data_IF_858878208998
#
_entry.id   IF_858878208998
#
_cell.length_a   1.000
_cell.length_b   1.000
_cell.length_c   1.000
_cell.angle_alpha   90.00
_cell.angle_beta   90.00
_cell.angle_gamma   90.00
#
_symmetry.space_group_name_H-M   'P 1'
#
loop_
_entity.id
_entity.type
_entity.pdbx_description
1 polymer ?
#
# COMPACT_ATOMS: atom_id res chain seq x y z
N UNK A 1 -43.33 -32.34 30.73
CA UNK A 1 -42.22 -31.22 29.65
C UNK A 1 -42.90 -30.13 28.71
N UNK A 2 -42.22 -29.31 29.13
CA UNK A 2 -42.86 -27.85 28.97
C UNK A 2 -43.72 -27.58 27.90
N UNK A 3 -45.02 -27.35 28.23
CA UNK A 3 -45.72 -26.18 26.95
C UNK A 3 -45.48 -25.40 26.80
N UNK A 4 -45.24 -24.09 27.67
CA UNK A 4 -44.81 -22.86 27.79
C UNK A 4 -43.66 -22.67 27.56
N UNK A 5 -42.57 -23.35 27.57
CA UNK A 5 -41.35 -23.40 26.31
C UNK A 5 -41.52 -23.66 25.48
N UNK A 6 -42.38 -24.36 24.51
CA UNK A 6 -42.97 -24.57 22.91
C UNK A 6 -43.56 -23.13 22.73
N UNK A 7 -44.45 -22.56 23.74
CA UNK A 7 -44.89 -21.35 22.77
C UNK A 7 -44.15 -20.10 23.61
N UNK A 8 -43.13 -20.02 24.42
CA UNK A 8 -42.07 -18.70 24.18
C UNK A 8 -41.03 -18.87 23.06
N UNK A 9 -40.79 -20.56 22.35
CA UNK A 9 -39.77 -20.60 21.47
C UNK A 9 -40.35 -20.14 20.09
N UNK A 10 -41.96 -20.58 20.09
CA UNK A 10 -42.80 -20.08 18.68
C UNK A 10 -42.59 -18.83 18.57
N UNK A 11 -43.39 -17.60 20.12
CA UNK A 11 -43.09 -16.35 20.10
C UNK A 11 -41.40 -15.64 19.97
N UNK A 12 -40.95 -16.19 20.02
CA UNK A 12 -39.08 -15.75 19.52
C UNK A 12 -38.99 -16.14 18.63
N UNK A 13 -38.58 -17.15 18.40
CA UNK A 13 -38.54 -17.46 16.27
C UNK A 13 -39.55 -16.56 15.66
N UNK A 14 -40.74 -16.33 15.70
CA UNK A 14 -41.87 -14.79 15.03
C UNK A 14 -40.87 -13.87 14.99
N UNK A 15 -40.88 -13.29 16.02
CA UNK A 15 -40.81 -11.98 16.21
C UNK A 15 -38.95 -12.05 15.41
N UNK A 16 -37.80 -13.16 15.61
CA UNK A 16 -36.89 -12.96 15.18
C UNK A 16 -37.05 -12.93 13.24
N UNK A 17 -37.84 -13.85 12.88
CA UNK A 17 -38.38 -14.08 11.42
C UNK A 17 -38.83 -12.26 10.89
N UNK A 18 -39.69 -12.02 11.66
CA UNK A 18 -40.32 -10.56 11.18
C UNK A 18 -39.21 -9.41 11.19
N UNK A 19 -38.21 -9.67 12.02
CA UNK A 19 -37.46 -8.42 12.51
C UNK A 19 -36.32 -8.52 11.08
N UNK A 20 -35.50 -10.13 11.50
CA UNK A 20 -34.98 -10.59 9.92
C UNK A 20 -35.74 -10.01 8.97
N UNK A 21 -36.73 -10.02 8.45
CA UNK A 21 -37.36 -9.94 7.49
C UNK A 21 -37.70 -8.15 7.17
N UNK A 22 -38.17 -7.50 8.10
CA UNK A 22 -37.80 -5.53 8.07
C UNK A 22 -36.47 -5.41 7.86
N UNK A 23 -35.31 -5.78 8.44
CA UNK A 23 -34.17 -5.51 8.17
C UNK A 23 -33.36 -5.69 6.92
N UNK A 24 -33.87 -6.92 5.81
CA UNK A 24 -33.62 -7.26 4.74
C UNK A 24 -34.60 -6.69 3.87
N UNK A 25 -35.48 -6.11 4.40
CA UNK A 25 -36.48 -5.32 3.22
C UNK A 25 -35.56 -3.78 3.48
N UNK A 26 -35.51 -3.18 4.48
CA UNK A 26 -34.93 -2.01 4.93
C UNK A 26 -33.11 -2.17 4.15
N UNK A 27 -32.45 -2.96 4.15
CA UNK A 27 -31.67 -2.83 3.45
C UNK A 27 -31.23 -3.19 2.22
N UNK A 28 -32.47 -3.62 1.74
CA UNK A 28 -32.87 -3.99 0.00
C UNK A 28 -33.43 -2.16 -0.56
N UNK A 29 -34.51 -1.79 0.41
CA UNK A 29 -35.12 -0.22 -0.17
C UNK A 29 -33.41 0.78 0.10
N UNK A 30 -32.01 0.25 1.31
CA UNK A 30 -31.25 1.52 1.62
C UNK A 30 -30.45 1.35 -0.37
N UNK A 31 -29.91 -0.46 -0.08
CA UNK A 31 -29.84 -0.53 -1.21
C UNK A 31 -29.94 0.06 -2.69
N UNK A 32 -31.25 0.04 -2.84
CA UNK A 32 -32.04 0.21 -4.76
C UNK A 32 -31.82 1.84 -3.89
N UNK A 33 -32.30 2.38 -3.34
CA UNK A 33 -31.75 4.08 -2.92
C UNK A 33 -30.65 4.65 -2.62
N UNK A 34 -29.79 3.78 -2.18
CA UNK A 34 -27.80 4.17 -2.75
C UNK A 34 -27.50 4.49 -4.16
N UNK A 35 -28.09 3.40 -4.99
CA UNK A 35 -28.00 2.60 -6.66
C UNK A 35 -28.26 4.02 -7.19
N UNK A 36 -29.52 4.33 -6.66
CA UNK A 36 -30.23 5.65 -7.49
C UNK A 36 -29.49 7.29 -7.32
N UNK A 37 -28.70 7.14 -6.14
CA UNK A 37 -28.32 8.45 -5.46
C UNK A 37 -26.72 8.41 -6.36
N UNK A 38 -25.96 7.42 -6.25
CA UNK A 38 -24.89 7.18 -6.77
C UNK A 38 -24.29 6.96 -8.38
N UNK A 39 -25.39 7.06 -8.69
CA UNK A 39 -25.61 7.18 -10.45
C UNK A 39 -25.31 5.69 -11.12
N UNK A 40 -24.97 5.20 -10.21
CA UNK A 40 -24.97 3.03 -10.24
C UNK A 40 -26.57 2.75 -11.28
N UNK A 41 -25.97 2.70 -12.52
CA UNK A 41 -26.89 2.12 -13.32
C UNK A 41 -26.23 0.62 -13.47
N UNK A 42 -26.92 -0.22 -13.26
CA UNK A 42 -26.72 -2.26 -13.57
C UNK A 42 -26.93 -2.41 -14.92
N UNK A 43 -27.42 -1.22 -15.89
CA UNK A 43 -27.39 -1.79 -17.21
C UNK A 43 -26.27 -1.23 -17.47
N UNK A 44 -26.13 -0.24 -17.39
CA UNK A 44 -24.38 0.28 -18.12
C UNK A 44 -23.61 -1.16 -17.64
N UNK A 45 -23.23 -1.28 -16.75
CA UNK A 45 -22.71 -2.29 -15.94
C UNK A 45 -22.10 -3.49 -16.81
N UNK A 46 -23.48 -3.98 -17.11
CA UNK A 46 -24.27 -5.00 -18.39
C UNK A 46 -23.40 -5.04 -19.64
N UNK A 47 -24.08 -3.65 -19.96
CA UNK A 47 -23.27 -3.62 -21.63
C UNK A 47 -21.65 -3.06 -21.52
N UNK A 48 -21.15 -2.60 -20.85
CA UNK A 48 -20.00 -1.80 -20.79
C UNK A 48 -18.75 -3.91 -20.47
N UNK A 49 -19.26 -4.68 -19.37
CA UNK A 49 -18.59 -5.74 -19.08
C UNK A 49 -18.03 -6.19 -20.28
N UNK A 50 -18.86 -6.90 -21.68
CA UNK A 50 -17.83 -7.36 -22.53
C UNK A 50 -16.63 -6.26 -23.27
N UNK A 51 -16.89 -5.34 -23.10
CA UNK A 51 -15.81 -4.02 -23.43
C UNK A 51 -14.41 -3.89 -22.26
N UNK A 52 -14.98 -4.29 -21.64
CA UNK A 52 -13.48 -4.91 -20.78
C UNK A 52 -12.55 -5.89 -21.56
N UNK A 53 -12.94 -6.93 -21.26
CA UNK A 53 -12.66 -8.17 -21.89
C UNK A 53 -12.46 -7.69 -23.37
N UNK A 54 -12.51 -6.66 -24.07
CA UNK A 54 -12.38 -6.72 -25.30
C UNK A 54 -10.96 -5.62 -25.42
N UNK A 55 -10.70 -4.41 -24.42
CA UNK A 55 -9.45 -3.76 -23.85
C UNK A 55 -8.33 -4.68 -23.30
N UNK A 56 -9.03 -5.80 -22.97
CA UNK A 56 -8.02 -7.00 -22.31
C UNK A 56 -7.48 -7.54 -23.02
N UNK A 57 -8.31 -7.87 -24.67
CA UNK A 57 -7.78 -8.80 -25.68
C UNK A 57 -6.69 -8.13 -26.07
N UNK A 58 -7.05 -6.73 -26.50
CA UNK A 58 -5.81 -5.82 -27.44
C UNK A 58 -4.55 -5.46 -26.82
N UNK A 59 -4.71 -5.61 -25.25
CA UNK A 59 -3.53 -5.78 -24.78
C UNK A 59 -2.95 -6.42 -24.73
N UNK A 60 -3.36 -7.83 -24.71
CA UNK A 60 -2.39 -9.18 -25.20
C UNK A 60 -1.69 -9.32 -26.49
N UNK A 61 -0.15 -9.17 -26.19
CA UNK A 61 0.32 -9.33 -27.13
C UNK A 61 0.34 -10.51 -28.78
N UNK A 62 -0.29 -10.59 -29.58
CA UNK A 62 -0.19 -11.28 -30.72
C UNK A 62 1.17 -11.56 -30.82
N UNK A 63 1.93 -13.08 -30.24
CA UNK A 63 3.35 -13.73 -30.62
C UNK A 63 3.28 -14.72 -31.86
N UNK A 64 3.63 -14.77 -32.59
CA UNK A 64 3.72 -15.98 -33.38
C UNK A 64 4.85 -16.90 -33.36
N UNK A 65 4.63 -18.04 -33.33
CA UNK A 65 5.27 -19.03 -32.38
C UNK A 65 6.84 -19.32 -33.64
N UNK A 66 6.46 -19.42 -35.44
CA UNK A 66 7.51 -19.00 -35.93
C UNK A 66 8.45 -18.25 -36.37
N UNK A 67 8.36 -16.73 -35.76
CA UNK A 67 8.96 -15.64 -35.70
C UNK A 67 9.29 -15.22 -34.16
N UNK A 68 9.09 -15.77 -33.16
CA UNK A 68 9.33 -15.24 -31.78
C UNK A 68 10.21 -14.76 -31.38
N UNK A 69 11.40 -15.35 -32.19
CA UNK A 69 12.91 -15.05 -31.83
C UNK A 69 13.50 -14.16 -33.05
N UNK A 70 12.75 -13.75 -33.83
CA UNK A 70 13.08 -12.75 -35.28
C UNK A 70 13.15 -11.25 -34.76
N UNK A 71 13.84 -10.80 -35.30
CA UNK A 71 14.04 -9.32 -34.83
C UNK A 71 13.15 -8.53 -34.55
N UNK A 72 13.47 -7.18 -33.87
CA UNK A 72 12.64 -6.21 -33.65
C UNK A 72 11.50 -5.38 -34.40
N UNK A 73 11.92 -5.32 -35.90
CA UNK A 73 10.95 -5.24 -36.91
C UNK A 73 10.10 -6.20 -37.44
N UNK A 74 9.86 -7.20 -37.12
CA UNK A 74 9.15 -8.26 -37.59
C UNK A 74 7.81 -8.16 -36.16
N UNK A 75 6.52 -8.44 -36.59
CA UNK A 75 5.46 -8.05 -36.10
C UNK A 75 5.08 -9.57 -35.59
N UNK A 76 4.70 -10.06 -34.05
CA UNK A 76 5.09 -11.08 -33.10
C UNK A 76 5.92 -11.34 -33.09
N UNK A 77 7.03 -10.89 -32.87
CA UNK A 77 8.43 -11.35 -32.49
C UNK A 77 8.22 -10.70 -30.82
N UNK A 78 9.20 -10.93 -29.73
CA UNK A 78 9.10 -10.77 -28.58
C UNK A 78 10.61 -9.80 -28.73
N UNK A 79 11.34 -9.19 -29.81
CA UNK A 79 12.11 -7.95 -29.74
C UNK A 79 11.12 -7.02 -30.74
N UNK A 80 10.31 -7.51 -31.12
CA UNK A 80 8.96 -6.16 -31.68
C UNK A 80 8.30 -5.73 -30.31
N UNK A 81 7.75 -6.77 -29.82
CA UNK A 81 6.55 -6.31 -28.39
C UNK A 81 7.94 -5.48 -27.31
N UNK A 82 9.29 -6.07 -27.32
CA UNK A 82 10.30 -5.37 -26.38
C UNK A 82 10.68 -4.36 -26.75
N UNK A 83 10.40 -3.50 -28.07
CA UNK A 83 11.50 -2.65 -28.82
C UNK A 83 12.03 -1.11 -27.98
N UNK A 84 10.88 -1.08 -26.85
CA UNK A 84 11.13 0.23 -25.80
C UNK A 84 11.84 -0.76 -24.54
N UNK A 85 12.08 -1.69 -24.41
CA UNK A 85 12.73 -2.04 -23.30
C UNK A 85 14.16 -1.24 -22.84
N UNK A 86 14.37 -0.66 -23.57
CA UNK A 86 15.87 0.29 -23.31
C UNK A 86 15.33 1.58 -22.76
N UNK A 87 13.94 2.16 -23.23
CA UNK A 87 13.12 3.25 -21.96
C UNK A 87 12.91 2.71 -21.05
N UNK A 88 12.17 1.62 -21.31
CA UNK A 88 11.26 1.19 -19.62
C UNK A 88 11.89 0.55 -18.73
N UNK A 89 13.39 -0.31 -18.56
CA UNK A 89 14.16 -0.77 -17.84
C UNK A 89 14.19 0.85 -17.04
N UNK A 90 14.87 1.77 -17.23
CA UNK A 90 15.46 2.93 -16.76
C UNK A 90 14.35 3.48 -15.74
N UNK A 91 13.60 3.55 -16.65
CA UNK A 91 12.44 4.43 -15.62
C UNK A 91 12.08 3.46 -14.74
N UNK A 92 11.52 2.27 -14.86
CA UNK A 92 11.45 1.16 -13.45
C UNK A 92 12.70 1.31 -12.36
N UNK A 93 13.77 1.50 -13.22
CA UNK A 93 14.86 1.41 -12.38
C UNK A 93 14.97 2.91 -11.81
N UNK A 94 14.21 3.89 -11.91
CA UNK A 94 13.99 5.19 -11.59
C UNK A 94 12.78 5.20 -10.32
N UNK A 95 11.72 4.60 -11.05
CA UNK A 95 10.71 3.87 -10.04
C UNK A 95 10.95 3.59 -8.77
N UNK A 96 12.02 2.70 -8.82
CA UNK A 96 12.87 1.94 -7.57
C UNK A 96 13.00 2.41 -6.68
N UNK A 97 14.05 3.21 -7.44
CA UNK A 97 15.01 4.16 -7.02
C UNK A 97 14.42 5.39 -5.78
N UNK A 98 13.24 5.73 -6.71
CA UNK A 98 12.14 6.89 -5.92
C UNK A 98 11.34 6.41 -4.55
N UNK A 99 10.89 4.82 -4.86
CA UNK A 99 10.74 4.10 -3.43
C UNK A 99 11.44 3.61 -2.67
N UNK A 100 12.74 3.44 -2.55
CA UNK A 100 14.07 3.26 -1.76
C UNK A 100 14.37 4.22 -1.08
N UNK A 101 14.37 5.08 -1.71
CA UNK A 101 14.56 6.61 -0.78
C UNK A 101 13.82 7.53 -0.29
N UNK A 102 12.43 6.96 -0.70
CA UNK A 102 11.24 7.86 0.13
C UNK A 102 11.22 6.54 1.40
N UNK A 103 11.20 5.31 1.38
CA UNK A 103 11.39 4.73 2.40
C UNK A 103 12.32 5.01 3.26
N UNK A 104 13.52 4.67 2.72
CA UNK A 104 15.00 5.23 3.72
C UNK A 104 14.73 6.91 4.61
N UNK A 105 14.40 7.53 3.93
CA UNK A 105 13.88 8.64 4.73
C UNK A 105 12.69 8.51 5.63
N UNK A 106 12.04 7.97 5.36
CA UNK A 106 10.51 7.88 6.14
C UNK A 106 11.06 7.05 7.34
N UNK A 107 11.63 5.74 7.43
CA UNK A 107 11.89 5.27 8.39
C UNK A 107 13.14 5.97 9.39
N UNK A 108 13.96 6.61 8.49
CA UNK A 108 14.59 7.37 9.34
C UNK A 108 13.92 8.39 10.75
N UNK A 109 13.28 9.43 9.83
CA UNK A 109 12.20 10.01 10.40
C UNK A 109 11.32 9.27 11.80
N UNK A 110 10.85 8.38 11.07
CA UNK A 110 9.93 7.96 11.47
C UNK A 110 10.49 6.94 12.69
N UNK A 111 11.27 6.40 12.93
CA UNK A 111 12.12 5.86 13.99
C UNK A 111 12.21 6.64 14.93
N UNK A 112 12.98 8.15 14.85
CA UNK A 112 13.08 9.31 15.94
C UNK A 112 11.59 9.49 16.16
N UNK A 113 10.96 9.98 15.63
CA UNK A 113 9.30 10.55 16.00
C UNK A 113 8.70 9.00 16.61
N UNK A 114 9.02 7.60 16.58
CA UNK A 114 8.48 6.95 17.35
C UNK A 114 8.67 6.67 18.49
N UNK A 115 9.67 6.91 18.78
CA UNK A 115 11.12 7.26 20.38
C UNK A 115 10.10 8.21 21.06
N UNK A 116 10.00 9.13 20.24
CA UNK A 116 9.27 10.37 20.96
C UNK A 116 7.74 10.18 21.04
N UNK A 117 7.02 9.55 20.30
CA UNK A 117 5.81 9.44 20.31
C UNK A 117 5.37 8.31 21.39
N UNK A 118 6.06 7.02 21.89
CA UNK A 118 5.41 6.46 22.65
C UNK A 118 5.43 6.60 24.30
N UNK A 119 4.60 6.19 24.57
CA UNK A 119 3.94 6.61 26.18
C UNK A 119 5.07 5.54 27.01
N UNK A 120 5.74 4.59 27.03
CA UNK A 120 7.06 4.38 27.40
C UNK A 120 8.72 4.64 27.55
N UNK A 121 8.12 5.14 26.47
CA UNK A 121 9.80 6.09 26.47
C UNK A 121 9.89 7.36 27.07
N UNK A 122 8.72 7.79 28.09
CA UNK A 122 9.12 9.10 29.25
C UNK A 122 9.11 10.03 28.74
N UNK A 123 8.80 10.24 27.34
CA UNK A 123 8.82 12.15 26.37
C UNK A 123 7.97 12.72 27.31
N UNK A 124 7.89 14.06 27.23
CA UNK A 124 6.68 15.01 27.63
C UNK A 124 5.29 14.32 27.02
N UNK A 125 4.38 14.58 27.66
CA UNK A 125 3.28 14.63 27.32
C UNK A 125 2.69 15.51 26.31
N UNK A 126 2.74 16.87 26.11
CA UNK A 126 2.58 18.10 24.95
C UNK A 126 3.25 17.21 23.70
N UNK A 127 4.54 16.95 23.70
CA UNK A 127 5.77 16.55 22.76
C UNK A 127 5.04 15.10 22.14
N UNK A 128 4.48 14.10 23.03
CA UNK A 128 3.57 13.00 22.35
C UNK A 128 2.44 13.52 21.58
N UNK A 129 2.01 14.42 22.28
CA UNK A 129 0.24 14.88 21.63
C UNK A 129 0.45 15.48 20.44
N UNK A 130 1.69 16.04 19.75
CA UNK A 130 1.69 16.93 19.14
C UNK A 130 2.37 16.09 18.30
N UNK A 131 3.10 15.13 18.14
CA UNK A 131 3.79 14.33 16.86
C UNK A 131 2.59 13.36 16.60
N UNK A 132 1.67 12.42 17.68
CA UNK A 132 0.58 12.09 17.19
C UNK A 132 -0.16 12.53 16.07
N UNK A 133 -0.68 14.08 16.63
CA UNK A 133 -1.77 14.34 15.94
C UNK A 133 -1.05 15.24 14.59
N UNK A 134 0.32 15.03 14.28
CA UNK A 134 1.03 15.98 13.22
C UNK A 134 0.68 14.45 12.18
N UNK A 135 1.00 13.26 12.63
CA UNK A 135 1.42 11.91 11.82
C UNK A 135 0.12 11.71 11.54
N UNK A 136 -1.19 12.08 12.15
CA UNK A 136 -2.42 11.80 11.94
C UNK A 136 -2.86 12.55 10.68
N UNK A 137 -2.18 13.48 10.83
CA UNK A 137 -2.79 14.25 9.59
C UNK A 137 -1.67 13.79 8.41
N UNK A 138 -0.74 13.84 8.17
CA UNK A 138 0.01 13.05 6.98
C UNK A 138 -0.34 12.27 6.41
N UNK A 139 -1.15 11.42 7.39
CA UNK A 139 -1.94 9.92 6.88
C UNK A 139 -3.42 9.96 6.00
N UNK A 140 -3.94 11.55 6.66
CA UNK A 140 -5.41 11.59 6.00
C UNK A 140 -5.34 12.11 4.80
N UNK A 141 -4.24 12.60 4.54
CA UNK A 141 -4.74 12.63 2.85
C UNK A 141 -3.80 11.68 2.32
N UNK A 142 -4.39 10.92 1.03
CA UNK A 142 -4.24 10.01 -0.07
C UNK A 142 -2.88 10.52 -0.34
N UNK A 143 -2.00 9.57 -1.02
CA UNK A 143 -1.00 9.80 -1.05
C UNK A 143 -0.89 10.58 -3.25
N UNK A 144 -1.97 10.29 -3.69
CA UNK A 144 -2.25 11.41 -4.92
C UNK A 144 -2.70 12.22 -4.68
N UNK A 145 -3.58 12.49 -3.35
CA UNK A 145 -3.64 14.02 -3.12
C UNK A 145 -2.06 15.01 -2.98
N UNK A 146 -1.33 14.12 -2.29
CA UNK A 146 -0.17 14.77 -2.07
C UNK A 146 1.05 15.29 -3.37
N UNK A 147 0.86 14.05 -4.32
CA UNK A 147 1.27 14.14 -5.41
C UNK A 147 0.99 15.16 -6.38
N UNK A 148 -0.19 15.81 -6.46
CA UNK A 148 -1.04 16.33 -7.32
C UNK A 148 -0.86 17.86 -6.57
N UNK A 149 -0.93 18.06 -5.45
CA UNK A 149 -0.18 19.53 -5.10
C UNK A 149 0.95 19.71 -5.28
N UNK A 150 1.60 18.58 -4.70
CA UNK A 150 3.49 18.91 -5.08
C UNK A 150 4.19 18.79 -6.71
N UNK A 151 2.69 17.97 -7.66
CA UNK A 151 3.36 18.76 -9.27
C UNK A 151 3.10 20.10 -9.31
N UNK A 152 1.94 20.62 -8.75
CA UNK A 152 1.44 22.20 -9.18
C UNK A 152 2.32 22.79 -8.60
N UNK A 153 3.18 22.83 -7.36
CA UNK A 153 4.39 23.40 -6.89
C UNK A 153 5.74 23.61 -7.75
N UNK A 154 6.00 22.19 -7.46
CA UNK A 154 7.36 21.87 -8.18
C UNK A 154 7.82 21.91 -9.29
N UNK A 155 5.92 21.19 -10.24
CA UNK A 155 6.30 20.80 -11.82
C UNK A 155 6.46 19.20 -11.46
N UNK A 156 6.27 18.69 -13.03
CA UNK A 156 6.38 17.50 -13.25
C UNK A 156 7.66 16.95 -13.31
N UNK A 157 7.84 16.10 -12.44
CA UNK A 157 9.42 14.72 -12.21
C UNK A 157 9.10 14.44 -10.92
N UNK A 158 10.45 13.50 -10.62
CA UNK A 158 10.24 12.35 -9.53
C UNK A 158 10.08 13.46 -8.08
N UNK A 159 10.99 14.32 -7.93
CA UNK A 159 10.47 15.06 -6.66
C UNK A 159 8.78 15.13 -5.80
N UNK A 160 7.90 15.70 -6.58
CA UNK A 160 6.77 15.33 -6.28
C UNK A 160 6.62 14.24 -5.67
N UNK A 161 6.61 13.17 -6.49
CA UNK A 161 6.42 11.87 -6.21
C UNK A 161 6.80 11.52 -4.61
N UNK A 162 8.68 11.79 -4.63
CA UNK A 162 9.23 11.28 -3.72
C UNK A 162 8.95 12.08 -2.43
N UNK A 163 8.36 13.25 -2.12
CA UNK A 163 7.66 14.55 -1.33
C UNK A 163 6.28 13.55 -0.40
N UNK A 164 5.59 12.79 -1.67
CA UNK A 164 4.08 12.56 -1.58
C UNK A 164 4.78 10.89 -0.72
N UNK A 165 4.68 9.93 -1.53
CA UNK A 165 5.43 8.70 -0.73
C UNK A 165 5.91 9.06 0.74
N UNK A 166 6.52 9.98 0.56
CA UNK A 166 7.72 9.99 1.58
C UNK A 166 7.03 10.78 3.55
N UNK A 167 6.23 11.76 3.03
CA UNK A 167 5.24 12.40 4.30
C UNK A 167 4.19 11.43 4.68
N UNK A 168 3.76 10.49 3.57
CA UNK A 168 2.61 9.70 4.05
C UNK A 168 3.45 8.35 4.66
N UNK A 169 4.58 8.59 3.61
CA UNK A 169 5.21 7.28 4.96
C UNK A 169 5.37 7.03 6.32
N UNK A 170 6.02 8.47 6.44
CA UNK A 170 6.24 9.03 7.71
C UNK A 170 5.24 8.64 8.74
N UNK A 171 4.16 9.34 8.17
CA UNK A 171 3.03 9.10 9.49
C UNK A 171 2.80 7.44 9.49
N UNK A 172 2.71 6.76 8.35
CA UNK A 172 2.36 5.45 8.55
C UNK A 172 2.92 4.73 9.46
N UNK A 173 4.22 4.45 9.34
CA UNK A 173 5.67 4.25 9.85
C UNK A 173 5.87 4.62 11.43
N UNK A 174 5.27 6.28 11.61
CA UNK A 174 5.71 6.32 12.87
C UNK A 174 4.59 5.77 13.63
N UNK A 175 3.63 5.79 13.15
CA UNK A 175 2.01 5.23 14.01
C UNK A 175 2.57 3.74 14.38
N UNK A 176 3.22 2.76 13.52
CA UNK A 176 3.07 1.49 13.42
C UNK A 176 4.52 1.12 14.43
N UNK A 177 5.71 2.58 14.41
CA UNK A 177 6.38 1.84 15.25
C UNK A 177 6.42 2.53 16.64
N UNK A 178 5.62 3.58 17.02
CA UNK A 178 5.25 3.44 18.39
C UNK A 178 4.60 2.66 18.81
N UNK A 179 3.31 2.22 18.27
CA UNK A 179 2.74 1.01 19.00
C UNK A 179 3.20 0.10 19.47
N UNK A 180 4.02 -0.68 18.47
CA UNK A 180 5.49 -1.43 18.38
C UNK A 180 6.05 -1.08 19.97
N UNK A 181 6.51 0.04 20.16
CA UNK A 181 7.52 0.12 21.25
C UNK A 181 6.66 -0.45 22.42
N UNK A 182 4.96 0.73 22.22
CA UNK A 182 4.11 0.72 23.50
C UNK A 182 3.72 -0.55 24.03
N UNK A 183 3.88 -1.39 23.26
CA UNK A 183 4.05 -3.30 22.88
C UNK A 183 4.54 -4.06 23.72
N UNK A 184 5.94 -3.19 23.54
CA UNK A 184 7.10 -4.19 23.78
C UNK A 184 7.28 -4.87 25.76
N UNK A 185 7.95 -5.42 26.05
CA UNK A 185 7.65 -6.29 27.38
C UNK A 185 8.85 -4.90 28.06
N UNK A 186 8.44 -4.63 29.40
CA UNK A 186 8.65 -4.13 30.39
C UNK A 186 9.57 -4.85 31.19
N UNK A 187 9.56 -5.79 31.68
CA UNK A 187 10.71 -6.82 32.02
C UNK A 187 12.20 -6.26 31.87
N UNK A 188 12.73 -6.47 30.52
CA UNK A 188 13.97 -6.13 30.78
C UNK A 188 14.40 -4.57 31.11
N UNK A 189 13.65 -3.64 30.63
CA UNK A 189 13.24 -2.05 31.42
C UNK A 189 13.49 -2.02 32.48
N UNK A 190 12.90 -2.96 33.68
CA UNK A 190 12.95 -2.74 34.94
C UNK A 190 13.99 -3.70 35.66
N UNK A 191 14.33 -4.40 34.83
CA UNK A 191 15.89 -5.36 35.31
C UNK A 191 17.16 -4.20 35.44
N UNK A 192 16.99 -3.42 33.75
CA UNK A 192 18.13 -2.43 33.55
C UNK A 192 18.09 -1.59 35.07
N UNK A 193 16.70 -0.73 35.13
CA UNK A 193 16.68 0.13 36.02
C UNK A 193 16.98 -0.21 37.37
N UNK A 194 16.92 -1.35 37.86
CA UNK A 194 17.62 -1.68 39.47
C UNK A 194 18.98 -2.07 38.98
N UNK A 195 19.56 -1.94 37.87
CA UNK A 195 21.09 -1.71 37.76
C UNK A 195 21.51 -0.58 37.71
N UNK A 196 20.37 0.54 37.80
CA UNK A 196 20.85 2.12 38.05
C UNK A 196 20.99 2.41 36.37
N UNK A 197 20.95 1.61 35.51
CA UNK A 197 20.79 2.26 34.06
C UNK A 197 20.11 3.64 33.73
N UNK A 198 20.65 4.33 33.19
CA UNK A 198 20.10 5.51 32.60
C UNK A 198 19.07 5.48 31.34
N UNK A 199 18.20 6.62 31.12
CA UNK A 199 16.93 6.22 30.00
C UNK A 199 17.47 5.74 28.88
N UNK A 200 18.47 6.17 28.14
CA UNK A 200 19.38 5.84 26.80
C UNK A 200 19.68 4.84 27.34
N UNK A 201 19.95 3.99 28.48
CA UNK A 201 20.87 2.42 27.73
C UNK A 201 19.39 1.84 28.45
N UNK A 202 18.45 2.13 28.86
CA UNK A 202 16.90 1.19 28.89
C UNK A 202 16.05 1.29 27.40
N UNK A 203 16.72 2.49 26.73
CA UNK A 203 15.67 2.17 25.43
C UNK A 203 16.91 1.36 24.44
N UNK A 204 17.92 1.94 24.50
CA UNK A 204 19.11 0.99 23.76
C UNK A 204 19.30 -1.11 24.00
N UNK A 205 18.99 -0.81 25.04
CA UNK A 205 19.51 -2.36 25.78
C UNK A 205 17.79 -2.98 26.13
N UNK A 206 17.06 -2.21 26.78
CA UNK A 206 15.72 -2.85 27.01
C UNK A 206 14.99 -2.65 25.92
N UNK A 207 14.51 -2.03 25.12
CA UNK A 207 13.49 -1.74 24.21
C UNK A 207 13.78 -1.84 22.60
N UNK A 208 14.86 -1.33 22.13
CA UNK A 208 15.25 -1.61 20.60
C UNK A 208 15.32 -3.20 20.21
N UNK A 209 15.86 -4.05 21.49
CA UNK A 209 16.54 -4.83 20.40
C UNK A 209 15.09 -5.64 20.66
N UNK A 210 14.14 -5.50 21.23
CA UNK A 210 12.50 -6.27 20.92
C UNK A 210 11.74 -5.29 19.71
N UNK A 211 12.09 -4.33 19.57
CA UNK A 211 11.29 -3.78 18.46
C UNK A 211 12.05 -3.76 17.28
N UNK A 212 13.04 -3.68 17.01
CA UNK A 212 14.54 -3.67 15.58
C UNK A 212 13.71 -4.61 14.59
N UNK A 213 13.22 -6.10 14.68
CA UNK A 213 12.83 -6.48 14.08
C UNK A 213 11.37 -6.33 13.61
N UNK A 214 10.87 -5.88 13.94
CA UNK A 214 9.51 -5.39 13.48
C UNK A 214 9.59 -4.25 12.79
N UNK A 215 10.45 -3.17 13.17
CA UNK A 215 10.36 -2.08 12.25
C UNK A 215 11.01 -2.09 10.95
N UNK A 216 12.26 -3.39 11.10
CA UNK A 216 12.27 -3.55 9.74
C UNK A 216 11.55 -4.65 9.09
N UNK A 217 11.03 -5.10 9.34
CA UNK A 217 9.61 -6.10 8.90
C UNK A 217 8.52 -4.48 8.04
N UNK A 218 7.73 -3.92 8.87
CA UNK A 218 7.66 -3.10 8.70
C UNK A 218 8.48 -1.74 7.47
N UNK A 219 9.62 -1.54 7.22
CA UNK A 219 9.94 -0.93 6.09
C UNK A 219 10.26 -1.81 5.01
N UNK A 220 10.22 -3.33 5.22
CA UNK A 220 10.19 -3.33 3.65
C UNK A 220 8.71 -3.98 3.25
N UNK A 221 8.00 -3.83 4.20
CA UNK A 221 6.39 -4.21 3.71
C UNK A 221 6.19 -2.36 3.12
N UNK A 222 6.73 -1.66 3.81
CA UNK A 222 6.13 -0.22 2.72
C UNK A 222 7.19 0.18 1.97
N UNK A 223 8.58 -0.36 2.02
CA UNK A 223 9.29 -0.47 0.55
C UNK A 223 8.26 -0.69 -0.71
N UNK A 224 7.65 -2.06 -0.51
CA UNK A 224 6.72 -2.72 -1.62
C UNK A 224 5.66 -1.56 -2.18
N UNK A 225 5.09 -1.31 -0.70
CA UNK A 225 3.57 -0.91 -1.02
C UNK A 225 3.88 0.25 -2.18
N UNK A 226 5.42 1.39 -1.38
CA UNK A 226 5.84 2.65 -1.87
C UNK A 226 6.21 2.40 -3.70
N UNK A 227 6.86 1.20 -3.93
CA UNK A 227 7.18 0.80 -5.19
C UNK A 227 5.90 0.55 -6.05
N UNK A 228 4.62 -0.20 -5.62
CA UNK A 228 3.27 0.31 -5.93
C UNK A 228 2.53 1.40 -6.44
N UNK A 229 2.46 2.30 -5.01
CA UNK A 229 2.43 3.43 -5.37
C UNK A 229 2.76 4.41 -6.26
N UNK A 230 4.32 4.41 -6.25
CA UNK A 230 5.38 5.15 -7.34
C UNK A 230 4.75 5.02 -8.51
N UNK A 231 4.22 3.95 -9.14
CA UNK A 231 3.56 3.43 -10.16
C UNK A 231 2.37 4.06 -10.96
N UNK A 232 1.59 4.40 -9.83
CA UNK A 232 0.43 5.27 -10.01
C UNK A 232 0.60 6.74 -9.84
N UNK A 233 1.07 7.15 -8.82
CA UNK A 233 1.98 8.88 -9.07
C UNK A 233 2.20 8.85 -10.06
N UNK A 234 3.12 8.05 -10.78
CA UNK A 234 3.99 8.29 -11.86
C UNK A 234 2.75 8.98 -13.16
N UNK A 235 1.35 8.31 -13.36
CA UNK A 235 -0.19 8.86 -13.77
C UNK A 235 -0.33 10.09 -13.77
N UNK A 236 0.25 11.08 -12.61
CA UNK A 236 -0.77 11.98 -12.17
C UNK A 236 0.79 13.52 -12.39
N UNK A 237 1.65 12.63 -13.14
CA UNK A 237 3.02 13.71 -13.11
C UNK A 237 4.26 13.47 -12.29
N UNK A 238 4.33 12.17 -11.72
CA UNK A 238 5.63 12.17 -10.86
C UNK A 238 6.73 11.35 -11.28
N UNK A 239 6.85 11.50 -12.60
CA UNK A 239 8.08 10.76 -13.15
C UNK A 239 7.51 9.24 -13.18
N UNK A 240 9.16 8.44 -13.92
CA UNK A 240 8.87 6.77 -13.61
C UNK A 240 8.17 6.58 -14.72
N UNK A 241 7.63 5.10 -14.14
CA UNK A 241 7.05 3.88 -15.34
C UNK A 241 5.87 4.51 -15.50
N UNK A 242 5.03 5.17 -14.39
CA UNK A 242 4.03 5.20 -14.74
C UNK A 242 3.43 6.36 -15.56
N UNK A 243 4.34 6.89 -15.73
CA UNK A 243 4.42 8.11 -16.61
C UNK A 243 4.36 7.85 -18.24
N UNK A 244 5.11 6.52 -18.26
CA UNK A 244 5.08 6.02 -19.73
C UNK A 244 3.60 5.06 -19.64
N UNK A 245 3.96 4.56 -19.11
CA UNK A 245 2.21 3.99 -19.02
C UNK A 245 0.96 4.73 -19.45
N UNK A 246 1.41 5.83 -18.78
CA UNK A 246 -0.26 6.76 -19.62
C UNK A 246 0.05 7.47 -20.61
N UNK A 247 1.51 7.30 -21.36
CA UNK A 247 2.00 7.92 -22.33
C UNK A 247 1.34 6.70 -23.55
N UNK A 248 1.67 5.44 -22.87
CA UNK A 248 1.10 4.28 -24.09
C UNK A 248 -0.29 4.27 -23.87
N UNK A 249 -0.68 4.29 -22.88
CA UNK A 249 -2.31 4.16 -22.73
C UNK A 249 -2.80 5.69 -23.54
N UNK A 250 -2.57 7.15 -23.40
CA UNK A 250 -3.08 7.81 -24.46
C UNK A 250 -2.76 7.85 -26.08
N UNK A 251 -1.47 7.14 -26.58
CA UNK A 251 -1.13 7.06 -27.47
C UNK A 251 -2.01 5.78 -28.05
N UNK A 252 -2.57 4.60 -27.35
CA UNK A 252 -3.37 3.45 -28.00
C UNK A 252 -2.12 2.74 -28.76
N UNK A 253 -1.04 2.73 -27.62
CA UNK A 253 0.09 1.72 -28.03
C UNK A 253 -0.06 0.38 -27.09
N UNK A 254 -1.17 -0.36 -27.22
CA UNK A 254 -1.11 -1.51 -26.42
C UNK A 254 -0.60 -2.38 -26.05
N UNK A 255 0.37 -2.88 -27.26
CA UNK A 255 1.90 -3.34 -27.48
C UNK A 255 2.77 -2.94 -26.04
N UNK A 256 2.73 -1.79 -25.93
CA UNK A 256 3.54 -1.22 -24.84
C UNK A 256 3.23 -1.33 -23.49
N UNK A 257 1.55 -1.18 -23.78
CA UNK A 257 0.91 -0.82 -22.36
C UNK A 257 1.66 -2.20 -21.68
N UNK A 258 1.26 -3.41 -22.47
CA UNK A 258 1.13 -4.76 -22.15
C UNK A 258 2.11 -5.02 -21.54
N UNK A 259 3.46 -4.91 -22.06
CA UNK A 259 4.75 -5.35 -21.68
C UNK A 259 4.95 -4.28 -20.35
N UNK A 260 4.68 -3.08 -20.23
CA UNK A 260 4.80 -2.42 -19.01
C UNK A 260 4.31 -2.88 -17.57
N UNK A 261 3.22 -2.78 -18.23
CA UNK A 261 2.17 -4.12 -16.98
C UNK A 261 2.87 -5.30 -16.89
N UNK A 262 3.51 -5.92 -17.28
CA UNK A 262 3.96 -7.23 -17.07
C UNK A 262 5.63 -7.11 -16.60
N UNK A 263 6.40 -5.97 -16.93
CA UNK A 263 7.39 -5.34 -15.86
C UNK A 263 7.06 -5.32 -14.30
N UNK A 264 6.19 -3.74 -14.50
CA UNK A 264 5.61 -3.72 -13.20
C UNK A 264 5.06 -5.16 -12.50
N UNK A 265 4.63 -6.19 -12.37
CA UNK A 265 4.09 -7.58 -12.19
C UNK A 265 5.52 -8.08 -11.80
N UNK A 266 6.19 -8.27 -12.62
CA UNK A 266 7.73 -9.30 -12.37
C UNK A 266 8.26 -8.26 -11.12
N UNK A 267 8.66 -6.70 -11.17
CA UNK A 267 9.48 -5.86 -10.34
C UNK A 267 8.78 -6.08 -9.02
N UNK A 268 7.19 -6.06 -8.38
CA UNK A 268 6.23 -6.01 -7.38
C UNK A 268 6.60 -7.68 -6.95
N UNK A 269 6.13 -8.62 -7.95
CA UNK A 269 6.35 -10.14 -6.86
C UNK A 269 7.85 -10.48 -7.23
N UNK A 270 8.84 -9.44 -7.36
CA UNK A 270 10.28 -9.90 -6.83
C UNK A 270 10.26 -8.97 -5.75
N UNK A 271 10.07 -7.95 -5.39
CA UNK A 271 10.19 -6.92 -4.37
C UNK A 271 9.34 -8.14 -3.30
N UNK A 272 8.29 -8.48 -3.76
CA UNK A 272 7.16 -9.05 -2.31
C UNK A 272 7.76 -10.88 -1.98
N UNK A 273 8.33 -11.43 -2.86
CA UNK A 273 8.98 -12.50 -2.91
C UNK A 273 10.78 -12.32 -1.68
N UNK A 274 11.54 -11.13 -2.31
CA UNK A 274 12.61 -10.48 -1.39
C UNK A 274 12.23 -9.86 0.00
N UNK A 275 11.31 -9.40 -0.09
CA UNK A 275 10.55 -8.91 1.31
C UNK A 275 10.37 -9.59 2.50
N UNK A 276 9.75 -10.68 1.88
CA UNK A 276 9.31 -12.00 2.38
C UNK A 276 10.39 -12.44 3.16
N UNK A 277 11.17 -12.89 2.14
CA UNK A 277 12.77 -13.92 2.47
C UNK A 277 13.00 -13.45 3.60
N UNK A 278 13.66 -11.76 3.38
CA UNK A 278 14.35 -10.80 4.43
C UNK A 278 13.47 -10.88 5.85
N UNK A 279 11.87 -10.90 5.75
CA UNK A 279 10.90 -10.65 6.87
C UNK A 279 11.34 -11.81 7.63
N UNK A 280 11.07 -12.99 7.24
CA UNK A 280 11.13 -14.12 8.04
C UNK A 280 12.78 -14.21 8.11
N UNK A 281 13.54 -13.98 8.02
CA UNK A 281 14.72 -14.29 8.54
C UNK A 281 15.04 -13.30 9.70
N UNK A 282 14.60 -12.36 9.52
CA UNK A 282 14.83 -11.11 10.16
C UNK A 282 13.74 -11.28 12.04
N UNK A 283 12.59 -11.83 11.54
CA UNK A 283 11.23 -11.98 12.44
C UNK A 283 11.61 -13.80 13.10
N UNK A 284 12.01 -14.44 12.52
CA UNK A 284 11.98 -16.07 12.88
C UNK A 284 13.11 -16.26 13.23
N UNK A 285 14.63 -15.47 13.38
CA UNK A 285 15.48 -15.49 13.84
C UNK A 285 16.25 -16.52 13.33
N UNK A 286 16.81 -16.49 11.85
CA UNK A 286 17.59 -17.92 11.17
C UNK A 286 18.72 -18.37 12.32
N UNK A 287 18.06 -19.45 12.34
CA UNK A 287 18.91 -20.81 12.84
C UNK A 287 20.29 -20.82 11.89
#
# INVERSE_FOLDING_TARGET
MNTDFNHYYQQVRSKQKRETLIWSLVLVVLYLGAGSIAEFNLHTVLVSFPHFFDYLAETIPVLHWPVLFADGRTEGSLAYWGYRLNIQLPLIWETLQLAIAATILSVIVACILAFLAANNTHSPAPVRLAIRTFVAFLRTMPELAWAVMFVMAFGIGAIPGFLALALHTIGSLTKLFYESIETASNKPVRGLTACGASKLQRMRFGIWPQVKPIFLSYSFMRLEINFRQSTILGLVGAGGIGQELMTSIKLDRYDQVSITLLLIITVVSLLDYTSGKLRRRVVEGAA
#
